data_IF_858898940698
#
_entry.id   IF_858898940698
#
_cell.length_a   1.000
_cell.length_b   1.000
_cell.length_c   1.000
_cell.angle_alpha   90.00
_cell.angle_beta   90.00
_cell.angle_gamma   90.00
#
_symmetry.space_group_name_H-M   'P 1'
#
loop_
_entity.id
_entity.type
_entity.pdbx_description
1 polymer ?
#
# COMPACT_ATOMS: atom_id res chain seq x y z
N UNK A 1 19.58 19.01 -7.61
CA UNK A 1 18.84 20.07 -6.42
C UNK A 1 17.31 19.94 -6.56
N UNK A 2 16.35 20.09 -6.46
CA UNK A 2 14.73 19.35 -6.87
C UNK A 2 14.46 20.58 -7.71
N UNK A 3 14.09 21.05 -8.99
CA UNK A 3 13.73 22.01 -9.58
C UNK A 3 12.27 21.30 -9.83
N UNK A 4 11.58 22.12 -10.70
CA UNK A 4 10.17 21.47 -10.83
C UNK A 4 9.98 20.26 -11.66
N UNK A 5 10.62 19.60 -11.90
CA UNK A 5 10.84 18.14 -12.77
C UNK A 5 10.81 16.69 -11.67
N UNK A 6 10.55 16.72 -10.35
CA UNK A 6 10.63 16.38 -9.21
C UNK A 6 9.65 15.13 -9.31
N UNK A 7 8.48 15.36 -9.49
CA UNK A 7 7.60 14.21 -9.73
C UNK A 7 7.54 13.37 -11.47
N UNK A 8 7.75 14.46 -11.67
CA UNK A 8 8.13 13.15 -13.46
C UNK A 8 9.39 12.17 -13.10
N UNK A 9 10.53 12.95 -11.91
CA UNK A 9 11.72 12.05 -11.70
C UNK A 9 10.99 10.33 -10.71
N UNK A 10 10.54 10.95 -10.21
CA UNK A 10 9.58 9.95 -9.44
C UNK A 10 8.95 8.88 -10.22
N UNK A 11 8.09 9.29 -11.20
CA UNK A 11 7.20 8.60 -11.80
C UNK A 11 8.43 7.82 -13.12
N UNK A 12 9.36 8.81 -13.37
CA UNK A 12 10.83 7.65 -14.11
C UNK A 12 10.93 6.47 -12.86
N UNK A 13 11.51 6.52 -11.84
CA UNK A 13 12.30 5.90 -10.80
C UNK A 13 10.87 4.88 -10.79
N UNK A 14 9.59 4.88 -10.61
CA UNK A 14 8.22 3.88 -10.40
C UNK A 14 8.41 3.15 -11.54
N UNK A 15 9.02 3.91 -12.45
CA UNK A 15 8.83 2.94 -13.73
C UNK A 15 9.54 1.99 -14.65
N UNK A 16 10.88 2.31 -14.06
CA UNK A 16 11.90 1.07 -13.48
C UNK A 16 11.49 -0.53 -12.95
N UNK A 17 10.05 0.09 -12.09
CA UNK A 17 10.27 -1.20 -11.60
C UNK A 17 8.29 -2.10 -12.10
N UNK A 18 7.52 -1.11 -11.89
CA UNK A 18 6.30 -1.55 -12.37
C UNK A 18 6.11 -1.59 -13.70
N UNK A 19 6.98 -1.25 -15.06
CA UNK A 19 6.71 -1.51 -16.08
C UNK A 19 7.24 -3.35 -16.62
N UNK A 20 8.65 -3.21 -15.78
CA UNK A 20 8.70 -4.94 -15.77
C UNK A 20 7.83 -5.89 -15.19
N UNK A 21 7.49 -5.51 -14.33
CA UNK A 21 7.05 -6.14 -13.30
C UNK A 21 5.28 -6.14 -14.25
N UNK A 22 5.01 -5.57 -14.85
CA UNK A 22 3.48 -5.25 -15.40
C UNK A 22 3.46 -6.62 -16.91
N UNK A 23 4.77 -6.17 -17.60
CA UNK A 23 5.12 -7.15 -18.45
C UNK A 23 5.10 -8.48 -18.11
N UNK A 24 5.94 -9.01 -17.44
CA UNK A 24 6.00 -10.11 -16.25
C UNK A 24 4.99 -10.83 -16.56
N UNK A 25 3.61 -10.30 -15.77
CA UNK A 25 2.32 -10.61 -14.98
C UNK A 25 1.31 -9.08 -15.10
N UNK A 26 0.22 -9.34 -15.70
CA UNK A 26 -0.63 -8.25 -15.67
C UNK A 26 -1.28 -8.01 -14.08
N UNK A 27 -1.69 -8.70 -13.38
CA UNK A 27 -1.73 -8.17 -12.22
C UNK A 27 -0.55 -8.11 -11.30
N UNK A 28 0.71 -7.75 -11.45
CA UNK A 28 1.75 -7.16 -10.78
C UNK A 28 1.50 -5.47 -11.29
N UNK A 29 0.71 -5.09 -11.77
CA UNK A 29 0.69 -3.75 -12.15
C UNK A 29 0.38 -3.13 -10.36
N UNK A 30 -0.68 -3.68 -9.79
CA UNK A 30 -1.12 -2.77 -8.55
C UNK A 30 -0.69 -4.03 -7.62
N UNK A 31 0.10 -4.77 -7.79
CA UNK A 31 1.07 -5.74 -6.66
C UNK A 31 2.09 -5.89 -6.15
N UNK A 32 2.75 -6.89 -6.74
CA UNK A 32 4.60 -6.56 -6.79
C UNK A 32 5.10 -5.16 -7.29
N UNK A 33 4.50 -4.85 -8.41
CA UNK A 33 5.08 -3.44 -9.11
C UNK A 33 4.86 -2.65 -8.50
N UNK A 34 3.67 -2.37 -7.54
CA UNK A 34 2.97 -1.09 -7.11
C UNK A 34 4.12 -1.20 -5.86
N UNK A 35 4.63 -2.29 -4.94
CA UNK A 35 5.57 -2.23 -3.90
C UNK A 35 6.83 -2.27 -4.62
N UNK A 36 7.20 -2.52 -5.42
CA UNK A 36 8.87 -2.23 -6.34
C UNK A 36 8.90 -0.78 -5.93
N UNK A 37 8.06 -0.30 -7.00
CA UNK A 37 7.98 1.45 -7.17
C UNK A 37 7.86 2.28 -6.08
N UNK A 38 6.73 1.80 -5.01
CA UNK A 38 7.02 2.63 -4.00
C UNK A 38 8.71 2.76 -3.17
N UNK A 39 9.01 1.08 -2.97
CA UNK A 39 10.30 0.91 -2.72
C UNK A 39 11.80 1.65 -2.92
N UNK A 40 11.47 1.69 -4.64
CA UNK A 40 12.21 2.37 -5.60
C UNK A 40 12.56 3.81 -5.54
N UNK A 41 11.03 4.38 -5.66
CA UNK A 41 11.15 5.82 -5.10
C UNK A 41 11.64 6.46 -3.79
N UNK A 42 11.03 5.21 -2.54
CA UNK A 42 11.75 5.40 -1.22
C UNK A 42 13.64 5.89 -1.43
N UNK A 43 13.81 4.76 -2.03
CA UNK A 43 15.43 4.19 -1.73
C UNK A 43 16.43 5.45 -2.94
N UNK A 44 15.99 5.99 -4.24
CA UNK A 44 16.06 6.91 -4.99
C UNK A 44 15.43 8.32 -4.00
N UNK A 45 14.94 8.91 -3.29
CA UNK A 45 14.97 9.77 -2.34
C UNK A 45 16.08 9.76 -1.46
N UNK A 46 15.93 8.74 -0.70
CA UNK A 46 17.40 8.49 0.57
C UNK A 46 18.45 9.10 -0.46
N UNK A 47 18.89 8.14 -1.48
CA UNK A 47 20.01 8.55 -2.30
C UNK A 47 20.29 10.04 -2.79
N UNK A 48 18.87 10.34 -3.01
CA UNK A 48 19.35 12.00 -3.84
C UNK A 48 19.44 12.92 -2.84
N UNK A 49 19.06 12.85 -1.20
CA UNK A 49 18.94 13.48 -0.06
C UNK A 49 19.51 13.67 0.96
N UNK A 50 20.59 12.57 0.38
CA UNK A 50 21.78 12.15 1.21
C UNK A 50 21.24 11.08 3.07
N UNK A 51 19.80 10.66 2.80
CA UNK A 51 19.21 10.35 4.21
C UNK A 51 20.04 8.92 4.39
N UNK A 52 21.20 8.62 5.70
CA UNK A 52 21.32 7.32 6.42
C UNK A 52 20.30 6.26 6.15
N UNK A 53 20.42 4.93 5.50
CA UNK A 53 19.79 4.07 5.63
C UNK A 53 19.50 3.34 6.99
N UNK A 54 20.33 3.81 7.80
CA UNK A 54 19.76 3.63 9.44
C UNK A 54 19.61 4.47 10.25
N UNK A 55 18.74 4.75 10.96
CA UNK A 55 18.73 6.23 12.02
C UNK A 55 19.48 5.79 12.96
N UNK A 56 20.49 6.98 13.58
CA UNK A 56 21.17 6.74 15.02
C UNK A 56 19.92 6.39 16.12
N UNK A 57 18.83 6.84 15.53
CA UNK A 57 17.46 6.39 16.80
C UNK A 57 16.46 7.27 16.16
N UNK A 58 15.01 6.63 16.13
CA UNK A 58 13.79 7.05 15.47
C UNK A 58 13.89 8.19 15.87
N UNK A 59 13.54 9.06 17.16
CA UNK A 59 13.57 10.30 17.89
C UNK A 59 14.35 10.92 17.34
N UNK A 60 15.63 11.01 17.39
CA UNK A 60 16.45 11.92 16.94
C UNK A 60 16.83 11.94 14.97
N UNK A 61 16.02 10.75 14.42
CA UNK A 61 15.90 11.58 12.97
C UNK A 61 14.71 12.38 12.88
N UNK A 62 15.07 13.38 11.49
CA UNK A 62 13.91 14.12 11.19
C UNK A 62 12.64 13.26 10.72
N UNK A 63 11.87 13.38 11.35
CA UNK A 63 10.49 12.72 10.40
C UNK A 63 10.05 12.77 8.67
N UNK A 64 10.72 13.54 7.96
CA UNK A 64 10.85 13.61 7.09
C UNK A 64 11.73 11.86 6.59
N UNK A 65 13.09 11.80 6.97
CA UNK A 65 13.66 10.80 6.88
C UNK A 65 13.14 9.94 6.99
N UNK A 66 12.49 9.51 8.19
CA UNK A 66 11.79 8.36 8.73
C UNK A 66 10.92 8.11 7.90
N UNK A 67 10.20 8.68 7.71
CA UNK A 67 8.88 8.84 5.98
C UNK A 67 9.83 7.89 4.91
N UNK A 68 10.53 8.75 4.39
CA UNK A 68 11.38 7.92 3.58
C UNK A 68 11.92 6.73 3.31
N UNK A 69 12.58 6.33 4.72
CA UNK A 69 12.84 4.79 5.29
C UNK A 69 11.32 4.03 5.20
N UNK A 70 10.61 4.56 5.65
CA UNK A 70 9.26 3.62 5.84
C UNK A 70 8.48 3.74 4.42
N UNK A 71 8.71 4.36 3.32
CA UNK A 71 8.69 3.95 2.28
C UNK A 71 9.30 2.63 1.28
N UNK A 72 10.61 2.96 1.41
CA UNK A 72 11.10 1.48 1.44
C UNK A 72 11.16 0.52 1.67
N UNK A 73 10.79 0.50 3.56
CA UNK A 73 10.44 -0.76 3.88
C UNK A 73 8.91 -1.08 3.77
N UNK A 74 8.10 -0.37 3.14
CA UNK A 74 6.53 -0.95 3.00
C UNK A 74 6.61 -1.71 2.03
N UNK A 75 7.71 -0.89 0.34
CA UNK A 75 7.37 -1.17 -0.74
C UNK A 75 8.14 -2.95 -0.30
N UNK A 76 9.27 -2.90 -0.09
CA UNK A 76 9.93 -4.38 0.08
C UNK A 76 9.24 -5.53 1.13
N UNK A 77 8.94 -5.03 2.36
CA UNK A 77 7.96 -5.65 2.98
C UNK A 77 6.59 -6.54 2.13
N UNK A 78 6.19 -5.28 1.50
CA UNK A 78 4.56 -5.65 0.17
C UNK A 78 5.06 -7.36 -0.68
N UNK A 79 6.24 -6.33 -1.57
CA UNK A 79 6.67 -6.98 -2.27
C UNK A 79 7.10 -8.31 -2.00
N UNK A 80 7.59 -8.67 -1.07
CA UNK A 80 7.97 -9.63 -0.31
C UNK A 80 6.55 -10.67 0.26
N UNK A 81 6.02 -10.11 0.82
CA UNK A 81 4.60 -10.78 1.58
C UNK A 81 3.99 -11.38 0.43
N UNK A 82 3.74 -10.71 -0.84
CA UNK A 82 3.08 -10.83 -2.01
C UNK A 82 3.63 -12.24 -2.93
N UNK A 83 4.51 -12.11 -2.59
CA UNK A 83 5.74 -12.84 -3.60
C UNK A 83 5.56 -14.46 -2.62
N UNK A 84 6.22 -14.30 -1.72
CA UNK A 84 5.96 -15.54 -0.82
C UNK A 84 5.04 -15.96 -0.59
N UNK A 85 3.53 -15.22 -0.35
CA UNK A 85 1.78 -15.89 -0.31
C UNK A 85 1.59 -16.26 -2.19
N UNK A 86 2.26 -15.84 -2.96
CA UNK A 86 1.98 -16.42 -4.51
C UNK A 86 2.89 -17.92 -4.82
N UNK A 87 4.37 -18.13 -4.06
CA UNK A 87 4.87 -18.71 -3.80
C UNK A 87 4.13 -20.45 -2.90
N UNK A 88 4.00 -19.78 -1.59
CA UNK A 88 3.74 -20.89 -0.89
C UNK A 88 2.61 -20.95 -0.44
N UNK A 89 1.24 -20.60 -1.07
CA UNK A 89 0.07 -20.93 -0.84
C UNK A 89 -0.84 -21.47 -2.27
N UNK A 90 -1.87 -22.89 -1.91
CA UNK A 90 -1.95 -23.90 -2.86
C UNK A 90 -2.70 -22.94 -3.97
N UNK A 91 -2.44 -23.24 -4.53
CA UNK A 91 -3.55 -22.67 -6.21
C UNK A 91 -3.23 -20.96 -6.37
N UNK A 92 -2.89 -20.40 -5.49
CA UNK A 92 -2.53 -19.03 -6.07
C UNK A 92 -1.54 -18.56 -6.84
N UNK A 93 -0.40 -19.06 -7.14
CA UNK A 93 0.07 -19.17 -8.47
C UNK A 93 -0.93 -19.18 -9.73
N UNK A 94 -1.45 -20.62 -9.46
CA UNK A 94 -2.46 -20.57 -10.63
C UNK A 94 -3.52 -19.27 -10.91
N UNK A 95 -4.01 -19.42 -9.58
CA UNK A 95 -5.24 -18.12 -9.75
C UNK A 95 -4.64 -17.05 -10.46
N UNK A 96 -3.28 -16.32 -10.03
CA UNK A 96 -2.25 -15.39 -10.61
C UNK A 96 -2.20 -15.72 -12.25
N UNK A 97 -1.96 -16.83 -12.39
CA UNK A 97 -1.93 -16.99 -14.01
C UNK A 97 -2.65 -17.09 -14.74
N UNK A 98 -3.97 -17.50 -14.23
CA UNK A 98 -5.39 -17.51 -14.92
C UNK A 98 -5.63 -16.09 -15.12
N UNK A 99 -5.92 -14.84 -14.47
CA UNK A 99 -5.83 -13.36 -14.53
C UNK A 99 -4.73 -13.26 -15.46
N UNK A 100 -3.74 -13.82 -15.86
CA UNK A 100 -3.26 -13.41 -16.80
C UNK A 100 -3.10 -13.60 -18.48
N UNK A 101 -4.15 -14.75 -18.21
CA UNK A 101 -4.12 -15.40 -19.68
C UNK A 101 -5.32 -14.66 -20.32
N UNK A 102 -6.28 -13.78 -19.70
CA UNK A 102 -7.21 -13.20 -20.55
C UNK A 102 -6.62 -11.65 -21.29
N UNK A 103 -4.80 -11.66 -20.92
CA UNK A 103 -4.58 -10.18 -21.44
C UNK A 103 -3.79 -10.25 -23.09
N UNK A 104 -4.62 -9.26 -24.07
CA UNK A 104 -3.73 -9.15 -25.29
C UNK A 104 -1.90 -8.48 -25.09
N UNK A 105 -1.48 -8.64 -26.35
CA UNK A 105 -0.24 -8.56 -26.39
C UNK A 105 0.49 -7.56 -24.72
N UNK A 106 2.26 -7.97 -24.16
CA UNK A 106 2.53 -7.43 -23.67
C UNK A 106 2.82 -5.79 -23.58
N UNK A 107 3.49 -6.15 -24.32
CA UNK A 107 3.93 -4.53 -24.66
C UNK A 107 2.43 -3.58 -24.72
N UNK A 108 1.19 -3.82 -25.53
CA UNK A 108 0.27 -2.45 -24.97
C UNK A 108 -0.73 -2.27 -23.63
N UNK A 109 0.77 -2.63 -22.97
CA UNK A 109 0.24 -2.43 -21.20
C UNK A 109 1.23 -1.30 -20.87
N UNK A 110 2.16 -0.88 -21.51
CA UNK A 110 3.27 0.08 -21.29
C UNK A 110 2.23 1.46 -20.82
N UNK A 111 1.99 1.94 -22.09
CA UNK A 111 1.37 3.25 -22.19
C UNK A 111 0.33 3.40 -20.66
N UNK A 112 -0.65 2.23 -20.41
CA UNK A 112 -1.25 2.24 -19.11
C UNK A 112 -0.33 1.84 -17.88
N UNK A 113 0.71 1.29 -17.93
CA UNK A 113 1.79 1.08 -16.57
C UNK A 113 2.23 2.29 -16.37
N UNK A 114 2.46 2.81 -17.76
CA UNK A 114 3.32 4.37 -17.10
C UNK A 114 2.57 5.49 -16.73
N UNK A 115 1.27 5.86 -16.94
CA UNK A 115 0.27 6.44 -15.84
C UNK A 115 0.16 5.89 -14.51
N UNK A 116 -0.66 4.93 -14.37
CA UNK A 116 0.10 4.21 -12.95
C UNK A 116 1.20 4.57 -12.04
N UNK A 117 2.16 4.81 -13.17
CA UNK A 117 3.76 4.92 -12.11
C UNK A 117 3.46 6.76 -11.98
N UNK A 118 2.80 7.58 -12.99
CA UNK A 118 2.87 8.75 -12.50
C UNK A 118 2.05 8.97 -11.23
N UNK A 119 0.70 8.20 -10.88
CA UNK A 119 0.27 8.02 -9.97
C UNK A 119 0.61 7.49 -8.60
N UNK A 120 1.80 6.43 -8.51
CA UNK A 120 2.93 6.25 -7.40
C UNK A 120 3.40 7.57 -7.20
N UNK A 121 3.64 8.28 -8.12
CA UNK A 121 4.83 9.51 -8.03
C UNK A 121 4.28 10.75 -7.18
N UNK A 122 2.66 10.54 -7.65
CA UNK A 122 1.85 11.42 -6.65
C UNK A 122 1.60 11.18 -5.34
N UNK A 123 1.41 9.82 -4.76
CA UNK A 123 1.87 9.03 -3.67
C UNK A 123 2.77 9.34 -2.93
N UNK A 124 3.57 9.14 -3.24
CA UNK A 124 4.97 9.49 -2.84
C UNK A 124 5.81 10.97 -2.83
N UNK A 125 5.18 12.02 -3.22
CA UNK A 125 5.20 13.39 -3.47
C UNK A 125 5.25 13.88 -2.39
N UNK A 126 4.50 13.98 -1.24
CA UNK A 126 4.57 14.58 0.48
C UNK A 126 6.03 14.55 0.69
N UNK A 127 6.45 13.25 0.71
CA UNK A 127 7.98 13.23 1.21
C UNK A 127 8.99 13.72 0.60
N UNK A 128 9.32 13.73 -0.82
CA UNK A 128 9.96 14.57 -1.71
C UNK A 128 9.77 15.79 -1.53
N UNK A 129 9.13 16.53 -0.94
CA UNK A 129 8.74 18.00 -0.46
C UNK A 129 9.30 18.25 1.02
N UNK A 130 8.54 17.27 1.72
CA UNK A 130 9.61 17.11 3.06
C UNK A 130 10.94 17.09 2.93
N UNK A 131 11.42 16.10 2.08
CA UNK A 131 13.19 16.60 2.43
C UNK A 131 13.59 17.39 2.00
N UNK A 132 13.08 18.30 1.15
CA UNK A 132 13.21 19.81 0.02
C UNK A 132 12.98 20.79 1.27
N UNK A 133 12.90 20.90 2.61
CA UNK A 133 12.14 21.76 3.14
C UNK A 133 13.21 21.48 3.89
N UNK A 134 14.46 22.97 4.26
CA UNK A 134 15.12 23.41 4.81
C UNK A 134 15.21 23.35 6.56
N UNK A 135 13.84 23.52 6.90
CA UNK A 135 12.53 23.66 8.55
C UNK A 135 12.74 21.98 8.93
N UNK A 136 13.18 20.87 8.53
CA UNK A 136 13.02 19.76 9.20
C UNK A 136 13.36 19.44 10.60
N UNK A 137 12.18 19.36 11.38
CA UNK A 137 12.28 19.34 12.52
C UNK A 137 12.18 20.69 13.18
N UNK A 138 11.73 21.89 12.76
CA UNK A 138 11.58 23.08 13.26
C UNK A 138 10.33 22.63 14.94
N UNK A 139 10.22 23.76 15.36
CA UNK A 139 9.35 23.87 15.99
C UNK A 139 7.87 24.53 15.70
N UNK A 140 6.48 24.15 16.27
CA UNK A 140 5.15 24.48 15.82
C UNK A 140 4.43 23.87 15.63
N UNK A 141 3.40 24.40 14.66
CA UNK A 141 1.88 22.88 14.44
C UNK A 141 2.75 21.76 13.37
N UNK A 142 3.55 23.12 12.50
CA UNK A 142 4.11 21.92 11.28
C UNK A 142 4.76 20.87 12.02
N UNK A 143 5.80 21.07 12.84
CA UNK A 143 6.67 19.92 13.36
C UNK A 143 5.49 18.47 14.29
N UNK A 144 4.64 18.99 14.94
CA UNK A 144 3.71 18.36 15.14
C UNK A 144 3.04 17.72 14.29
N UNK A 145 2.26 18.44 13.19
CA UNK A 145 1.64 17.48 11.76
C UNK A 145 3.23 16.27 11.66
N UNK A 146 4.09 16.72 11.34
CA UNK A 146 5.20 16.26 10.65
C UNK A 146 5.53 14.64 11.51
N UNK A 147 5.41 14.92 12.88
CA UNK A 147 5.74 13.76 13.87
C UNK A 147 4.23 12.91 14.05
N UNK A 148 3.06 13.43 14.11
CA UNK A 148 2.17 12.55 13.74
C UNK A 148 1.90 11.58 12.55
N UNK A 149 2.15 12.49 11.10
CA UNK A 149 1.93 11.80 9.88
C UNK A 149 3.01 10.49 10.36
N UNK A 150 4.06 10.83 10.57
CA UNK A 150 5.19 9.70 10.98
C UNK A 150 4.57 8.61 12.16
N UNK A 151 3.95 8.98 13.10
CA UNK A 151 3.19 7.97 13.61
C UNK A 151 1.91 6.89 12.91
N UNK A 152 1.06 8.17 12.28
CA UNK A 152 0.12 7.20 11.85
C UNK A 152 0.69 6.31 10.37
N UNK A 153 1.86 7.01 10.02
CA UNK A 153 2.25 6.03 8.92
C UNK A 153 2.51 4.82 9.52
N UNK A 154 3.90 4.79 10.69
CA UNK A 154 3.98 3.79 11.34
C UNK A 154 3.20 2.49 11.49
N UNK A 155 1.85 3.16 12.43
CA UNK A 155 0.49 2.66 12.67
C UNK A 155 0.40 1.59 11.66
N UNK A 156 0.14 2.40 10.52
CA UNK A 156 -0.85 1.78 9.46
C UNK A 156 0.45 0.81 8.78
N UNK A 157 1.39 1.21 8.91
CA UNK A 157 2.41 0.02 7.95
C UNK A 157 2.56 -1.14 8.90
N UNK A 158 2.12 -0.96 10.03
CA UNK A 158 2.42 -1.95 11.12
C UNK A 158 1.13 -2.91 11.46
N UNK A 159 0.03 -2.21 11.49
CA UNK A 159 -1.91 -2.73 11.41
C UNK A 159 -1.54 -3.46 9.91
N UNK A 160 -1.21 -2.88 8.65
CA UNK A 160 -1.02 -3.83 7.47
C UNK A 160 -0.66 -5.37 7.46
N UNK A 161 1.30 -4.70 7.68
CA UNK A 161 1.56 -6.04 8.18
C UNK A 161 1.12 -7.47 9.27
N UNK A 162 0.62 -6.71 9.61
CA UNK A 162 0.14 -7.73 10.90
C UNK A 162 -1.02 -8.33 10.74
N UNK A 163 -2.22 -7.53 9.71
CA UNK A 163 -3.08 -8.47 9.21
C UNK A 163 -3.06 -9.01 8.56
N UNK A 164 -2.18 -8.87 7.50
CA UNK A 164 -1.51 -9.33 5.95
C UNK A 164 -1.03 -11.02 6.71
N UNK A 165 -0.19 -10.79 7.47
CA UNK A 165 0.54 -12.17 8.48
C UNK A 165 -0.37 -13.04 8.62
N UNK A 166 -1.58 -12.53 9.69
CA UNK A 166 -2.78 -13.37 10.24
C UNK A 166 -3.34 -14.22 8.86
N UNK A 167 -3.76 -13.06 7.94
CA UNK A 167 -4.53 -13.81 6.66
C UNK A 167 -4.03 -14.82 6.13
N UNK A 168 -2.16 -14.58 5.87
CA UNK A 168 -1.32 -15.23 5.13
C UNK A 168 -1.12 -16.82 5.73
N UNK A 169 -0.80 -16.65 7.39
CA UNK A 169 -0.80 -17.85 7.96
C UNK A 169 -2.27 -18.65 7.74
N UNK A 170 -3.73 -17.94 8.31
CA UNK A 170 -4.86 -18.61 8.08
C UNK A 170 -4.85 -19.79 6.76
N UNK A 171 -4.62 -18.93 5.63
CA UNK A 171 -4.36 -19.35 4.46
C UNK A 171 -3.60 -20.62 3.99
N UNK A 172 -2.68 -20.13 4.72
CA UNK A 172 -1.52 -21.08 4.66
C UNK A 172 -1.59 -23.17 5.30
N UNK A 173 -2.34 -22.67 6.80
CA UNK A 173 -2.72 -23.80 7.47
C UNK A 173 -3.83 -24.52 7.14
N UNK A 174 -4.89 -23.92 6.30
CA UNK A 174 -5.83 -24.15 6.06
C UNK A 174 -5.98 -24.55 4.31
N UNK A 175 -5.02 -24.72 4.06
CA UNK A 175 -5.12 -24.78 2.36
C UNK A 175 -5.92 -24.74 1.72
N UNK A 176 -6.64 -23.25 1.96
CA UNK A 176 -7.71 -23.16 1.48
C UNK A 176 -7.91 -22.59 -0.22
N UNK A 177 -8.29 -23.79 -1.20
CA UNK A 177 -8.03 -23.69 -2.29
C UNK A 177 -8.87 -22.53 -2.94
N UNK A 178 -7.69 -21.50 -4.23
CA UNK A 178 -7.80 -20.70 -4.73
C UNK A 178 -8.56 -21.02 -5.96
N UNK A 179 -9.02 -22.63 -6.36
CA UNK A 179 -9.56 -22.96 -7.62
C UNK A 179 -10.98 -22.75 -7.18
N UNK A 180 -11.10 -21.88 -8.73
CA UNK A 180 -12.60 -21.93 -9.03
C UNK A 180 -13.58 -22.94 -9.21
N UNK A 181 -13.58 -23.94 -8.61
CA UNK A 181 -14.85 -24.90 -9.00
C UNK A 181 -15.47 -24.85 -7.27
N UNK A 182 -17.18 -24.80 -7.56
CA UNK A 182 -18.47 -24.25 -6.82
C UNK A 182 -18.41 -25.47 -5.89
N UNK A 183 -17.46 -26.27 -5.67
CA UNK A 183 -17.59 -27.40 -4.41
C UNK A 183 -17.81 -26.49 -2.70
N UNK A 184 -18.53 -26.03 -2.45
CA UNK A 184 -18.71 -25.51 -1.36
C UNK A 184 -17.51 -24.98 -0.58
N UNK A 185 -17.38 -24.23 -0.35
CA UNK A 185 -15.72 -23.58 0.06
C UNK A 185 -16.38 -23.43 1.90
N UNK A 186 -16.21 -23.74 2.61
CA UNK A 186 -15.91 -23.46 3.80
C UNK A 186 -15.33 -22.40 4.11
N UNK A 187 -16.09 -21.19 4.95
CA UNK A 187 -15.48 -19.84 5.46
C UNK A 187 -14.35 -20.60 6.05
N UNK A 188 -13.28 -20.32 5.75
CA UNK A 188 -11.89 -19.91 6.77
C UNK A 188 -10.91 -18.89 6.55
N UNK A 189 -12.25 -17.82 7.25
CA UNK A 189 -11.30 -16.41 7.23
C UNK A 189 -10.53 -16.35 8.90
N UNK A 190 -9.28 -15.17 8.83
CA UNK A 190 -9.27 -14.41 10.07
C UNK A 190 -10.66 -13.72 10.47
N UNK A 191 -10.67 -14.30 11.78
CA UNK A 191 -12.24 -13.75 12.28
C UNK A 191 -11.38 -12.90 13.81
N UNK A 192 -10.33 -12.86 14.26
CA UNK A 192 -9.95 -12.57 15.54
C UNK A 192 -8.75 -11.13 15.37
N UNK A 193 -8.47 -11.18 16.42
CA UNK A 193 -7.29 -10.55 16.37
C UNK A 193 -7.40 -8.81 15.80
N UNK A 194 -6.32 -8.44 14.46
CA UNK A 194 -7.07 -7.39 14.03
C UNK A 194 -7.67 -7.43 13.10
N UNK A 195 -8.34 -8.69 12.93
CA UNK A 195 -9.79 -8.70 11.92
C UNK A 195 -11.04 -8.56 13.14
N UNK A 196 -11.16 -8.55 14.77
CA UNK A 196 -12.09 -8.11 14.79
C UNK A 196 -12.41 -6.44 15.07
N UNK A 197 -11.17 -5.75 14.46
CA UNK A 197 -11.15 -4.21 14.40
C UNK A 197 -11.90 -3.90 12.98
N UNK A 198 -12.10 -4.53 12.33
CA UNK A 198 -12.84 -4.12 10.72
C UNK A 198 -12.75 -5.32 9.99
N UNK A 199 -13.31 -5.49 9.22
CA UNK A 199 -13.29 -6.65 8.25
C UNK A 199 -12.12 -6.70 7.06
N UNK A 200 -11.52 -5.29 7.00
CA UNK A 200 -10.37 -5.32 6.10
C UNK A 200 -9.54 -4.80 6.53
N UNK A 201 -8.69 -4.89 7.92
CA UNK A 201 -7.72 -4.34 8.64
C UNK A 201 -6.57 -3.89 7.62
N UNK A 202 -6.18 -5.00 6.84
CA UNK A 202 -5.03 -4.69 5.90
C UNK A 202 -5.35 -3.66 4.99
N UNK A 203 -6.69 -3.10 4.62
CA UNK A 203 -6.80 -1.85 3.63
C UNK A 203 -6.72 -0.93 4.64
N UNK A 204 -7.19 -1.22 5.74
CA UNK A 204 -7.38 0.11 6.94
C UNK A 204 -5.89 0.80 7.30
N UNK A 205 -4.97 -0.61 7.24
CA UNK A 205 -3.65 -0.46 7.85
C UNK A 205 -2.67 0.56 6.00
N UNK A 206 -3.26 0.49 5.07
CA UNK A 206 -2.47 0.73 4.05
C UNK A 206 -3.38 2.01 3.43
N UNK A 207 -4.81 2.64 3.83
CA UNK A 207 -5.18 3.93 3.78
C UNK A 207 -4.37 4.66 5.16
N UNK A 208 -4.52 4.17 6.58
CA UNK A 208 -3.76 4.91 7.19
C UNK A 208 -2.16 5.58 7.36
N UNK A 209 -1.07 4.24 6.35
CA UNK A 209 -0.18 4.38 5.97
C UNK A 209 -0.20 5.78 5.06
N UNK A 210 -0.48 5.50 3.75
CA UNK A 210 -1.21 6.57 2.89
C UNK A 210 -1.29 8.17 3.53
N UNK A 211 -2.07 8.19 4.41
CA UNK A 211 -2.74 9.31 5.60
C UNK A 211 -1.35 9.64 6.18
N UNK A 212 -0.62 8.89 6.72
CA UNK A 212 0.45 9.73 7.49
C UNK A 212 1.50 10.12 6.58
N UNK A 213 1.71 9.61 5.47
CA UNK A 213 2.25 9.95 4.62
C UNK A 213 1.98 11.51 3.85
N UNK A 214 0.51 11.71 3.57
CA UNK A 214 0.43 13.26 3.14
C UNK A 214 0.33 14.33 4.37
N UNK A 215 -0.19 13.61 5.81
CA UNK A 215 -0.22 14.23 6.72
C UNK A 215 1.53 14.36 7.09
N UNK A 216 2.34 14.01 7.23
CA UNK A 216 3.54 14.25 7.66
C UNK A 216 4.45 14.81 6.71
N UNK A 217 4.31 14.88 5.17
CA UNK A 217 4.55 16.22 4.24
C UNK A 217 4.22 17.01 4.05
N UNK A 218 2.29 17.08 4.23
CA UNK A 218 1.86 18.85 4.61
C UNK A 218 2.16 19.70 4.85
N UNK A 219 3.21 20.11 5.81
CA UNK A 219 3.29 21.39 6.50
C UNK A 219 4.55 21.92 5.54
N UNK A 220 5.43 20.90 4.46
CA UNK A 220 6.19 21.02 3.56
C UNK A 220 5.89 21.87 2.17
N UNK A 221 4.57 21.05 1.88
CA UNK A 221 3.68 21.26 0.58
C UNK A 221 3.61 22.78 0.31
N UNK A 222 3.62 24.01 1.91
CA UNK A 222 3.86 25.48 1.98
C UNK A 222 2.96 26.00 0.55
N UNK A 223 3.32 27.15 0.22
CA UNK A 223 2.74 27.61 -1.46
C UNK A 223 2.60 26.81 -2.80
N UNK A 224 3.24 25.59 -2.42
CA UNK A 224 3.66 25.43 -3.91
C UNK A 224 2.56 24.10 -4.31
N UNK A 225 1.48 25.05 -5.76
CA UNK A 225 0.25 24.45 -6.30
C UNK A 225 0.37 23.00 -6.57
N UNK A 226 2.02 22.54 -6.99
CA UNK A 226 1.71 21.27 -7.58
C UNK A 226 1.63 20.05 -6.55
N UNK A 227 2.68 20.36 -5.72
CA UNK A 227 2.80 19.46 -4.40
C UNK A 227 1.10 19.46 -4.01
N UNK A 228 0.33 20.39 -3.30
CA UNK A 228 -1.28 19.81 -3.01
C UNK A 228 -1.48 19.27 -4.14
N UNK A 229 -1.60 19.13 -5.34
CA UNK A 229 -2.18 19.00 -6.72
C UNK A 229 -2.08 17.23 -6.70
N UNK A 230 -0.76 17.14 -6.65
CA UNK A 230 -0.08 15.58 -6.78
C UNK A 230 -0.56 14.89 -5.58
N UNK A 231 -0.12 15.64 -4.30
CA UNK A 231 -0.37 14.80 -2.88
C UNK A 231 -1.55 14.53 -2.94
N UNK A 232 -2.74 15.37 -2.66
CA UNK A 232 -4.21 14.93 -3.03
C UNK A 232 -4.72 14.47 -4.09
N UNK A 233 -4.44 14.36 -5.22
CA UNK A 233 -4.68 13.42 -5.99
C UNK A 233 -4.33 12.10 -6.06
N UNK A 234 -2.96 11.50 -5.43
CA UNK A 234 -2.36 10.62 -4.46
C UNK A 234 -2.90 9.61 -4.04
N UNK A 235 -3.32 10.52 -2.38
CA UNK A 235 -3.66 10.20 -1.27
C UNK A 235 -5.39 9.63 -1.79
N UNK A 236 -6.57 10.59 -2.42
CA UNK A 236 -7.58 10.49 -3.09
C UNK A 236 -7.87 9.12 -3.82
N UNK A 237 -6.76 9.48 -4.45
CA UNK A 237 -6.73 7.90 -5.34
C UNK A 237 -6.57 6.50 -4.32
N UNK A 238 -5.57 6.85 -3.40
CA UNK A 238 -5.48 5.41 -3.17
C UNK A 238 -6.32 5.14 -2.47
N UNK A 239 -6.86 6.27 -1.35
CA UNK A 239 -8.20 5.71 -0.66
C UNK A 239 -9.66 5.16 -1.31
N UNK A 240 -9.58 5.68 -2.42
CA UNK A 240 -10.98 5.37 -3.66
C UNK A 240 -10.74 3.65 -3.87
N UNK A 241 -9.08 3.86 -4.35
CA UNK A 241 -9.19 2.05 -4.79
C UNK A 241 -9.52 1.45 -3.47
N UNK A 242 -8.64 1.96 -1.92
CA UNK A 242 -9.19 0.55 -1.13
C UNK A 242 -10.30 0.46 -0.55
N UNK A 243 -11.48 1.70 -0.90
CA UNK A 243 -13.03 1.76 -0.18
C UNK A 243 -13.35 0.78 -1.40
N UNK A 244 -13.04 0.66 -2.76
CA UNK A 244 -13.56 0.00 -4.10
C UNK A 244 -13.29 -1.58 -3.41
N UNK A 245 -11.73 -1.92 -3.59
CA UNK A 245 -11.30 -2.95 -3.21
C UNK A 245 -12.00 -3.56 -2.08
N UNK A 246 -12.53 -3.16 -0.71
CA UNK A 246 -12.91 -3.54 0.37
C UNK A 246 -14.80 -3.88 -0.02
N UNK A 247 -15.26 -2.88 -0.95
CA UNK A 247 -16.72 -3.53 -1.19
C UNK A 247 -16.75 -4.07 -2.24
N UNK A 248 -15.59 -4.48 -3.40
CA UNK A 248 -15.74 -5.78 -4.21
C UNK A 248 -15.41 -7.13 -3.13
N UNK A 249 -14.97 -7.02 -2.63
CA UNK A 249 -14.66 -8.50 -1.90
C UNK A 249 -15.41 -8.34 -0.71
N UNK A 250 -16.00 -7.83 -0.14
CA UNK A 250 -17.06 -8.00 0.91
C UNK A 250 -18.41 -8.70 -0.27
N UNK A 251 -18.62 -7.84 -1.07
CA UNK A 251 -19.59 -8.75 -2.32
C UNK A 251 -19.56 -10.05 -2.73
N UNK A 252 -18.07 -10.25 -3.08
CA UNK A 252 -17.62 -11.53 -3.44
C UNK A 252 -17.87 -13.06 -1.95
N UNK A 253 -17.70 -12.11 -0.67
CA UNK A 253 -17.17 -12.66 0.40
C UNK A 253 -18.77 -13.44 0.39
N UNK A 254 -19.74 -12.17 0.51
CA UNK A 254 -21.19 -12.60 0.45
C UNK A 254 -21.85 -13.66 -0.50
N UNK A 255 -21.21 -13.69 -1.67
CA UNK A 255 -21.55 -15.01 -2.59
C UNK A 255 -21.10 -15.96 -2.66
N UNK A 256 -19.76 -15.73 -1.98
CA UNK A 256 -18.91 -17.11 -1.84
C UNK A 256 -19.12 -18.32 -0.46
N UNK A 257 -19.76 -16.98 0.82
CA UNK A 257 -19.84 -17.67 2.30
C UNK A 257 -21.26 -17.47 2.46
N UNK A 258 -21.58 -16.68 2.03
CA UNK A 258 -23.28 -16.13 3.31
C UNK A 258 -24.39 -17.65 3.14
N UNK A 259 -25.18 -17.73 3.87
CA UNK A 259 -25.62 -18.57 5.01
C UNK A 259 -24.29 -19.57 5.24
N UNK A 260 -23.57 -19.49 5.75
CA UNK A 260 -22.45 -20.23 6.49
C UNK A 260 -22.93 -20.08 7.88
N UNK A 261 -23.04 -20.09 8.85
CA UNK A 261 -22.72 -19.55 10.38
C UNK A 261 -21.68 -19.18 11.03
N UNK A 262 -20.47 -19.54 10.54
CA UNK A 262 -19.27 -19.20 11.10
C UNK A 262 -19.06 -17.67 10.35
N UNK A 263 -19.65 -17.73 8.69
CA UNK A 263 -19.18 -16.02 8.39
C UNK A 263 -19.98 -15.23 8.52
N UNK A 264 -21.60 -15.48 8.95
CA UNK A 264 -22.86 -14.81 9.30
C UNK A 264 -22.53 -13.93 10.64
N UNK A 265 -21.92 -14.87 11.45
CA UNK A 265 -21.70 -14.71 13.05
C UNK A 265 -21.01 -13.18 12.78
N UNK A 266 -19.71 -14.24 12.49
CA UNK A 266 -18.33 -12.82 12.28
C UNK A 266 -18.85 -11.22 11.94
N UNK A 267 -19.68 -11.49 10.48
CA UNK A 267 -20.10 -10.38 10.08
C UNK A 267 -21.05 -9.27 10.74
N UNK A 268 -21.24 -10.13 11.37
CA UNK A 268 -22.85 -9.60 12.36
C UNK A 268 -21.94 -8.68 13.57
N UNK A 269 -20.68 -9.61 14.10
CA UNK A 269 -19.68 -8.61 15.24
C UNK A 269 -18.80 -7.86 15.04
N UNK A 270 -18.66 -7.82 13.97
CA UNK A 270 -17.78 -7.16 13.07
C UNK A 270 -18.43 -6.25 12.04
N UNK A 271 -18.55 -5.29 12.39
CA UNK A 271 -19.82 -4.38 11.44
C UNK A 271 -19.54 -3.48 10.50
N UNK A 272 -18.14 -2.88 10.90
CA UNK A 272 -17.24 -2.09 10.03
C UNK A 272 -16.57 -2.65 9.37
N UNK A 273 -16.48 -2.44 7.93
CA UNK A 273 -16.03 -3.33 6.69
C UNK A 273 -14.55 -2.62 6.53
N UNK A 274 -14.21 -1.04 6.22
CA UNK A 274 -13.31 -0.35 6.39
C UNK A 274 -12.35 -0.03 7.56
N UNK A 275 -14.06 0.77 7.87
CA UNK A 275 -13.63 1.40 9.65
C UNK A 275 -14.05 0.49 10.47
N UNK A 276 -13.44 0.59 11.85
CA UNK A 276 -13.81 0.32 12.80
C UNK A 276 -15.30 0.56 13.05
N UNK A 277 -15.81 -0.11 13.62
CA UNK A 277 -17.27 0.57 14.15
C UNK A 277 -17.18 0.37 15.96
N UNK A 278 -17.27 1.19 16.78
CA UNK A 278 -17.31 0.96 18.11
C UNK A 278 -18.94 1.56 18.80
#
# INVERSE_FOLDING_TARGET
>A
GGGAAGVPSLALVGATAVVPAALLRRGYVFSVGYALSVSAMGAALMKTFGVPVLPPSLSSSPPAHNLARLLSLYGVRLASHLLLREATVEGKAEATRSFDAGGGSRLKRVPFTLSVSIFYAFMVCPVMYALRSADVGGSGVGAVLERAGLVTALFGFVLEAEADRHKFVVKRRHCVPYSREATKKEFVGPTGGTYALCRHPNYLGHVLFWTGILLGGTPSLGKNTVGWVCSSLGWYGIFSVMKMAAKRLEEKQQESYGGQEKFDTWREQVKGALWPTF
#
